data_IF_203039680621
#
_entry.id   IF_203039680621
#
_cell.length_a   1.000
_cell.length_b   1.000
_cell.length_c   1.000
_cell.angle_alpha   90.00
_cell.angle_beta   90.00
_cell.angle_gamma   90.00
#
_symmetry.space_group_name_H-M   'P 1'
#
loop_
_entity.id
_entity.type
_entity.pdbx_description
1 polymer ?
#
# COMPACT_ATOMS: atom_id res chain seq x y z
N UNK A 1 -8.59 -8.48 -6.08
CA UNK A 1 -8.40 -9.72 -6.80
C UNK A 1 -6.87 -9.44 -7.05
N UNK A 2 -6.89 -8.61 -8.24
CA UNK A 2 -6.47 -8.12 -9.49
C UNK A 2 -5.80 -6.78 -9.09
N UNK A 3 -5.01 -6.33 -9.36
CA UNK A 3 -5.11 -4.44 -9.41
C UNK A 3 -4.12 -3.94 -8.18
N UNK A 4 -2.83 -4.92 -7.76
CA UNK A 4 -2.80 -4.35 -6.09
C UNK A 4 -1.54 -3.08 -6.92
N UNK A 5 -0.75 -3.38 -7.84
CA UNK A 5 -0.18 -1.74 -8.65
C UNK A 5 -1.24 -0.73 -8.50
N UNK A 6 -1.99 -0.60 -9.22
CA UNK A 6 -2.78 0.18 -9.70
C UNK A 6 -3.45 1.18 -7.99
N UNK A 7 -3.76 0.04 -7.35
CA UNK A 7 -4.33 0.09 -5.87
C UNK A 7 -3.41 1.09 -5.05
N UNK A 8 -2.59 0.65 -4.82
CA UNK A 8 -1.01 1.13 -4.34
C UNK A 8 -0.83 2.75 -4.30
N UNK A 9 -0.79 2.47 -5.99
CA UNK A 9 -0.54 3.95 -6.64
C UNK A 9 -1.70 4.92 -6.76
N UNK A 10 -2.89 4.82 -6.50
CA UNK A 10 -4.11 5.56 -6.12
C UNK A 10 -4.15 6.31 -5.27
N UNK A 11 -4.05 7.85 -5.16
CA UNK A 11 -3.66 9.01 -4.17
C UNK A 11 -4.90 8.70 -3.08
N UNK A 12 -5.49 8.35 -3.33
CA UNK A 12 -7.11 8.42 -2.18
C UNK A 12 -6.62 7.43 -0.85
N UNK A 13 -5.19 6.82 -1.44
CA UNK A 13 -4.89 6.16 -0.31
C UNK A 13 -3.43 6.62 0.90
N UNK A 14 -3.58 7.91 0.47
CA UNK A 14 -2.72 8.71 1.29
C UNK A 14 -2.76 8.83 2.47
N UNK A 15 -1.58 8.23 3.39
CA UNK A 15 -2.06 8.16 4.89
C UNK A 15 -2.60 7.17 5.33
N UNK A 16 -3.12 5.84 4.53
CA UNK A 16 -3.91 4.78 4.65
C UNK A 16 -2.81 3.78 5.07
N UNK A 17 -3.59 2.88 5.77
CA UNK A 17 -2.67 1.16 5.83
C UNK A 17 -3.87 0.44 5.06
N UNK A 18 -3.62 -0.01 3.62
CA UNK A 18 -4.33 -1.18 2.86
C UNK A 18 -4.17 -2.29 2.90
N UNK A 19 -5.16 -2.78 3.43
CA UNK A 19 -5.47 -4.56 3.59
C UNK A 19 -6.14 -5.30 2.48
N UNK A 20 -4.94 -5.49 2.05
CA UNK A 20 -5.90 -6.58 0.47
C UNK A 20 -6.93 -8.08 0.98
N UNK A 21 -8.04 -7.86 0.64
CA UNK A 21 -8.72 -8.81 0.87
C UNK A 21 -8.62 -10.38 0.41
N UNK A 22 -7.86 -10.33 -0.82
CA UNK A 22 -7.74 -11.46 -1.78
C UNK A 22 -5.77 -11.67 -0.61
N UNK A 23 -6.26 -13.12 -0.40
CA UNK A 23 -4.81 -13.90 0.19
C UNK A 23 -4.06 -13.71 -0.14
N UNK A 24 -3.34 -14.55 -1.38
CA UNK A 24 -2.26 -13.69 -2.33
C UNK A 24 -1.47 -12.83 -3.03
N UNK A 25 -0.70 -12.26 -2.65
CA UNK A 25 -0.74 -10.38 -3.05
C UNK A 25 0.95 -11.14 -3.55
N UNK A 26 1.55 -10.15 -4.97
CA UNK A 26 2.37 -10.04 -5.25
C UNK A 26 2.53 -11.20 -6.56
N UNK A 27 1.65 -12.10 -6.68
CA UNK A 27 1.55 -12.91 -7.64
C UNK A 27 2.09 -12.58 -9.31
N UNK A 28 1.66 -11.27 -9.67
CA UNK A 28 2.10 -10.88 -11.02
C UNK A 28 3.43 -9.70 -10.94
N UNK A 29 3.78 -9.96 -10.31
CA UNK A 29 4.82 -8.74 -9.88
C UNK A 29 4.27 -7.47 -10.22
N UNK A 30 5.56 -6.58 -10.36
CA UNK A 30 5.09 -4.89 -10.74
C UNK A 30 5.62 -5.03 -12.40
N UNK A 31 4.86 -4.23 -13.06
CA UNK A 31 4.97 -3.56 -14.25
C UNK A 31 6.12 -2.66 -14.18
N UNK A 32 7.04 -2.46 -16.07
CA UNK A 32 7.83 -1.69 -16.13
C UNK A 32 6.91 0.09 -16.00
N UNK A 33 7.70 0.89 -15.86
CA UNK A 33 7.54 2.79 -16.27
C UNK A 33 7.44 2.92 -17.46
N UNK A 34 6.38 2.37 -18.05
CA UNK A 34 5.87 2.78 -19.54
C UNK A 34 5.23 3.96 -19.31
N UNK A 35 5.52 5.04 -20.22
CA UNK A 35 4.64 6.61 -19.68
C UNK A 35 4.32 6.10 -21.78
N UNK A 36 2.93 7.14 -21.72
CA UNK A 36 2.35 7.63 -22.98
C UNK A 36 2.61 9.02 -23.36
N UNK A 37 2.00 9.39 -24.39
CA UNK A 37 2.46 10.34 -25.19
C UNK A 37 2.99 11.74 -24.41
N UNK A 38 1.77 11.59 -23.17
CA UNK A 38 1.48 13.08 -22.21
C UNK A 38 2.70 12.39 -20.90
N UNK A 39 3.44 11.43 -20.81
CA UNK A 39 4.06 11.07 -19.58
C UNK A 39 3.39 10.48 -18.97
N UNK A 40 2.14 10.26 -18.88
CA UNK A 40 0.89 9.34 -18.24
C UNK A 40 1.25 8.11 -17.60
N UNK A 41 1.68 7.16 -16.80
CA UNK A 41 2.28 5.93 -16.75
C UNK A 41 0.82 4.95 -16.97
N UNK A 42 1.42 4.04 -17.98
CA UNK A 42 0.62 3.15 -18.78
C UNK A 42 -0.12 2.31 -17.72
N UNK A 43 0.57 1.57 -16.65
CA UNK A 43 0.14 0.62 -15.42
C UNK A 43 0.19 0.85 -14.43
N UNK A 44 0.01 2.30 -13.93
CA UNK A 44 -0.17 3.23 -12.38
C UNK A 44 -1.02 4.39 -12.51
N UNK A 45 -1.77 4.47 -11.57
CA UNK A 45 -2.67 5.46 -11.68
C UNK A 45 -1.94 6.59 -11.41
N UNK A 46 -0.70 6.54 -10.66
CA UNK A 46 0.23 7.61 -10.30
C UNK A 46 1.96 8.00 -10.24
N UNK A 47 2.63 8.66 -9.89
CA UNK A 47 4.02 8.51 -10.09
C UNK A 47 4.53 7.80 -9.06
N UNK A 48 4.28 7.48 -7.75
CA UNK A 48 4.83 7.06 -6.57
C UNK A 48 3.26 5.87 -6.20
N UNK A 49 4.07 5.36 -4.83
CA UNK A 49 2.93 4.98 -3.45
C UNK A 49 2.59 5.62 -2.88
N UNK A 50 1.32 5.79 -3.06
CA UNK A 50 0.43 6.50 -1.90
C UNK A 50 -0.05 5.96 -0.92
N UNK A 51 -0.17 4.71 -0.93
CA UNK A 51 -0.66 3.88 0.64
C UNK A 51 0.55 4.28 1.51
N UNK A 52 0.02 4.36 2.70
CA UNK A 52 1.70 4.33 3.59
C UNK A 52 1.77 3.14 4.61
N UNK A 53 1.48 1.97 4.01
CA UNK A 53 1.64 0.38 4.06
C UNK A 53 0.82 -0.68 3.39
N UNK A 54 0.93 -1.73 3.87
CA UNK A 54 0.39 -2.41 3.16
C UNK A 54 0.45 -3.92 3.95
N UNK A 55 -0.98 -4.57 3.98
CA UNK A 55 -1.46 -5.46 4.63
C UNK A 55 -1.60 -6.77 4.04
N UNK A 56 -1.42 -7.83 3.94
CA UNK A 56 -1.63 -9.35 3.29
C UNK A 56 -1.42 -10.09 3.98
N UNK A 57 -1.94 -11.09 3.31
CA UNK A 57 -2.59 -12.40 4.26
C UNK A 57 -1.05 -13.75 3.56
N UNK A 58 -0.37 -13.35 2.23
CA UNK A 58 0.28 -14.03 2.21
C UNK A 58 1.30 -13.34 0.73
N UNK A 59 2.22 -13.13 0.84
CA UNK A 59 3.35 -12.59 -0.10
C UNK A 59 3.60 -13.85 -1.05
N UNK A 60 3.30 -13.71 -2.78
CA UNK A 60 4.06 -14.34 -3.66
C UNK A 60 5.56 -13.79 -3.84
N UNK A 61 6.77 -14.95 -3.25
CA UNK A 61 8.13 -14.23 -3.58
C UNK A 61 8.04 -14.41 -5.06
N UNK A 62 7.93 -15.55 -5.65
CA UNK A 62 8.11 -15.52 -7.03
C UNK A 62 7.04 -15.27 -8.17
N UNK A 63 6.80 -14.28 -8.35
CA UNK A 63 6.07 -13.53 -9.22
C UNK A 63 5.85 -14.20 -10.88
N UNK A 64 4.83 -14.46 -11.75
CA UNK A 64 5.36 -14.82 -13.05
C UNK A 64 4.19 -14.21 -13.44
N UNK A 65 4.31 -13.14 -15.02
CA UNK A 65 3.63 -12.31 -15.49
C UNK A 65 4.63 -12.07 -16.70
N UNK A 66 3.78 -11.72 -17.92
CA UNK A 66 5.04 -11.76 -18.90
C UNK A 66 5.59 -10.00 -18.55
N UNK A 67 5.10 -8.92 -18.31
CA UNK A 67 5.33 -7.92 -17.64
C UNK A 67 5.95 -7.65 -16.42
N UNK A 68 6.41 -8.77 -15.78
CA UNK A 68 7.07 -8.21 -14.41
C UNK A 68 8.06 -7.79 -14.98
N UNK A 69 8.45 -6.45 -14.38
CA UNK A 69 9.71 -5.83 -14.02
C UNK A 69 10.73 -6.25 -12.72
N UNK A 70 9.67 -6.43 -11.96
CA UNK A 70 10.72 -6.35 -10.25
C UNK A 70 9.14 -7.07 -9.59
N UNK A 71 9.62 -7.21 -8.10
CA UNK A 71 8.90 -8.09 -7.12
C UNK A 71 8.36 -7.42 -6.74
N UNK A 72 6.90 -7.17 -6.05
CA UNK A 72 6.37 -6.41 -5.06
C UNK A 72 7.16 -5.95 -3.66
N UNK A 73 7.64 -6.83 -3.51
CA UNK A 73 9.02 -6.44 -2.14
C UNK A 73 10.04 -5.48 -2.18
N UNK A 74 10.34 -5.81 -3.53
CA UNK A 74 11.64 -4.69 -4.30
C UNK A 74 10.85 -3.49 -4.01
N UNK A 75 9.81 -3.35 -5.17
CA UNK A 75 9.19 -2.17 -4.85
C UNK A 75 8.81 -1.20 -4.03
N UNK A 76 8.54 -2.08 -2.99
CA UNK A 76 7.90 -1.56 -1.69
C UNK A 76 9.41 -1.44 -1.09
N UNK A 77 10.36 -1.74 -1.05
CA UNK A 77 11.59 -1.32 -0.58
C UNK A 77 12.49 -0.30 -1.25
N UNK A 78 12.08 0.09 -2.77
CA UNK A 78 12.15 1.59 -3.24
C UNK A 78 11.35 2.66 -3.16
N UNK A 79 10.34 2.40 -2.68
CA UNK A 79 9.34 3.15 -2.55
C UNK A 79 9.19 3.78 -1.01
N UNK A 80 9.92 3.23 -0.29
CA UNK A 80 10.19 3.30 1.43
C UNK A 80 9.19 2.97 2.24
N UNK A 81 8.22 2.03 1.41
CA UNK A 81 6.65 1.77 2.05
C UNK A 81 6.71 0.43 3.03
N UNK A 82 6.48 0.50 4.43
CA UNK A 82 6.17 -0.52 5.36
C UNK A 82 4.82 -1.79 4.42
N UNK A 83 5.46 -3.14 4.96
CA UNK A 83 4.80 -3.98 4.60
C UNK A 83 4.79 -4.98 5.96
N UNK A 84 3.16 -5.82 5.88
CA UNK A 84 3.49 -7.32 6.68
C UNK A 84 2.34 -8.14 6.12
N UNK A 85 3.19 -9.21 6.20
CA UNK A 85 2.61 -10.62 5.59
C UNK A 85 2.06 -11.31 6.97
N UNK A 86 1.15 -12.34 6.52
CA UNK A 86 0.62 -13.30 7.40
C UNK A 86 -0.02 -13.28 8.80
N UNK A 87 -0.77 -12.14 7.97
CA UNK A 87 -1.81 -11.27 9.07
C UNK A 87 -3.29 -11.74 8.25
N UNK A 88 -4.13 -12.28 9.55
CA UNK A 88 -5.45 -12.90 9.48
C UNK A 88 -6.54 -11.28 8.48
N UNK A 89 -5.94 -10.81 7.25
CA UNK A 89 -6.89 -9.93 6.68
C UNK A 89 -8.11 -10.15 6.99
N UNK A 90 -8.68 -10.97 6.60
CA UNK A 90 -10.42 -11.64 7.22
C UNK A 90 -10.80 -11.31 8.20
N UNK A 91 -10.11 -11.30 9.26
CA UNK A 91 -10.55 -11.09 10.72
C UNK A 91 -10.25 -9.37 10.85
N UNK A 92 -9.14 -8.83 10.51
CA UNK A 92 -9.18 -7.30 10.23
C UNK A 92 -9.89 -6.76 9.38
N UNK A 93 -10.46 -7.30 8.40
CA UNK A 93 -11.52 -6.74 7.23
C UNK A 93 -13.03 -6.22 8.28
N UNK A 94 -13.34 -7.67 9.05
CA UNK A 94 -14.74 -8.23 9.70
C UNK A 94 -14.46 -6.62 10.70
N UNK A 95 -13.63 -6.33 11.43
CA UNK A 95 -13.12 -5.61 12.69
C UNK A 95 -13.68 -3.98 12.51
N UNK A 96 -12.87 -3.83 11.03
CA UNK A 96 -12.91 -2.58 9.99
C UNK A 96 -14.52 -2.67 9.65
N UNK A 97 -15.12 -3.53 9.08
CA UNK A 97 -16.34 -3.19 8.81
C UNK A 97 -17.39 -2.60 9.75
N UNK A 98 -17.08 -3.33 11.25
CA UNK A 98 -18.26 -3.43 12.42
C UNK A 98 -17.79 -2.48 12.77
N UNK A 99 -16.44 -1.43 13.09
CA UNK A 99 -16.40 -0.30 13.84
C UNK A 99 -16.39 0.76 12.67
N UNK A 100 -16.16 1.09 11.69
CA UNK A 100 -15.64 1.66 10.65
C UNK A 100 -14.31 2.25 10.51
N UNK A 101 -14.01 3.09 9.92
CA UNK A 101 -12.30 3.84 9.88
C UNK A 101 -11.70 3.84 11.68
N UNK A 102 -10.62 2.68 11.41
CA UNK A 102 -9.91 2.56 12.39
C UNK A 102 -8.58 3.15 12.14
N UNK A 103 -7.95 3.62 13.27
CA UNK A 103 -6.61 4.16 13.05
C UNK A 103 -5.52 2.40 13.69
N UNK A 104 -4.72 2.87 12.91
CA UNK A 104 -3.45 1.29 13.01
C UNK A 104 -2.29 1.82 12.98
N UNK A 105 -1.30 0.81 13.57
CA UNK A 105 -0.05 1.16 12.97
C UNK A 105 1.07 -0.38 13.17
N UNK A 106 1.64 0.38 12.15
CA UNK A 106 2.73 -1.38 11.87
C UNK A 106 4.24 -0.68 12.88
N UNK A 107 4.85 -2.32 13.93
CA UNK A 107 5.92 -1.73 14.24
C UNK A 107 7.08 -2.71 14.54
N UNK A 108 7.79 -2.53 14.17
CA UNK A 108 9.15 -3.85 13.72
C UNK A 108 9.67 -4.20 14.74
N UNK A 109 9.39 -3.67 15.97
CA UNK A 109 10.39 -4.47 16.91
C UNK A 109 9.06 -4.24 18.08
N UNK A 110 9.62 -4.91 19.39
CA UNK A 110 8.86 -5.33 20.79
C UNK A 110 10.62 -5.29 21.91
N UNK A 111 10.66 -4.69 22.31
CA UNK A 111 9.11 -3.79 23.66
C UNK A 111 8.58 -2.47 22.69
N UNK A 112 7.10 -2.15 22.65
CA UNK A 112 6.92 -1.37 21.89
C UNK A 112 7.63 -0.08 22.53
N UNK A 113 8.36 0.81 21.35
CA UNK A 113 8.97 2.29 22.05
C UNK A 113 8.19 2.95 22.96
N UNK A 114 8.40 3.16 24.14
CA UNK A 114 8.07 4.15 24.88
C UNK A 114 7.94 5.79 24.75
N UNK A 115 8.55 5.87 23.12
CA UNK A 115 8.66 6.91 22.51
C UNK A 115 7.24 8.09 22.56
N UNK A 116 5.71 7.24 23.14
CA UNK A 116 4.59 8.50 23.11
C UNK A 116 4.11 8.73 21.81
N UNK A 117 4.75 7.93 20.67
CA UNK A 117 4.07 7.60 19.77
C UNK A 117 2.27 7.44 19.45
N UNK A 118 1.76 8.71 19.46
CA UNK A 118 0.42 8.78 19.83
C UNK A 118 0.43 8.49 18.27
N UNK A 119 -0.87 7.08 18.24
CA UNK A 119 -1.70 7.41 16.93
C UNK A 119 -2.25 8.47 16.37
N UNK A 120 -2.08 9.18 15.28
CA UNK A 120 -2.46 10.34 15.14
C UNK A 120 -3.44 10.06 13.51
N UNK A 121 -4.69 10.78 13.89
CA UNK A 121 -5.54 11.01 12.80
C UNK A 121 -5.26 11.23 11.44
N UNK A 122 -5.03 10.47 10.46
CA UNK A 122 -4.50 11.67 9.26
C UNK A 122 -5.38 12.50 8.61
N UNK A 123 -6.94 12.10 8.92
CA UNK A 123 -8.34 12.84 8.42
C UNK A 123 -7.83 14.15 8.91
N UNK A 124 -7.57 14.61 9.93
CA UNK A 124 -7.69 16.03 10.54
C UNK A 124 -6.77 17.22 9.71
N UNK A 125 -5.93 16.86 9.09
CA UNK A 125 -5.14 17.58 7.89
C UNK A 125 -6.02 17.56 6.66
N UNK A 126 -5.42 18.61 5.65
CA UNK A 126 -5.80 18.30 3.97
C UNK A 126 -4.95 17.65 3.10
N UNK A 127 -5.31 16.64 3.29
CA UNK A 127 -4.58 15.52 2.32
C UNK A 127 -4.86 15.64 0.69
N UNK A 128 -6.15 16.14 0.46
CA UNK A 128 -6.15 16.50 -0.87
C UNK A 128 -5.09 17.73 -1.25
N UNK A 129 -4.72 18.56 -0.25
CA UNK A 129 -3.49 19.32 -0.61
C UNK A 129 -1.92 18.70 -0.82
N UNK A 130 -1.74 17.54 0.29
CA UNK A 130 -0.94 16.69 -0.21
C UNK A 130 -0.53 15.88 -1.06
N UNK A 131 -1.60 15.85 -1.86
CA UNK A 131 -1.64 14.90 -2.95
C UNK A 131 -1.67 15.72 -4.39
N UNK A 132 -2.62 16.97 -4.26
CA UNK A 132 -2.46 17.65 -5.39
C UNK A 132 -1.02 18.32 -6.17
N UNK A 133 -1.08 18.27 -7.34
CA UNK A 133 0.27 19.15 -8.24
C UNK A 133 0.09 20.26 -7.85
N UNK A 134 1.58 20.83 -7.40
CA UNK A 134 2.37 21.87 -6.83
C UNK A 134 2.41 22.85 -8.20
N UNK A 135 1.62 23.60 -8.32
CA UNK A 135 1.80 25.17 -9.17
C UNK A 135 2.90 25.92 -9.13
#
# INVERSE_FOLDING_TARGET
>A
MVGYPESLTDPSYHAQILVLTYPIIGNYGVPGKDVDEHGIPYFFESHRIWASALVVGEHCDHPSHWRKTKTLAQWMVEEHVPGIQGVDTRMLTKMIREKGTMLGKIIYSLPLPNDGTKMVDPNIRNLVMDVSTKV
#
